data_IF_527111868490
#
_entry.id   IF_527111868490
#
_cell.length_a   1.000
_cell.length_b   1.000
_cell.length_c   1.000
_cell.angle_alpha   90.00
_cell.angle_beta   90.00
_cell.angle_gamma   90.00
#
_symmetry.space_group_name_H-M   'P 1'
#
loop_
_entity.id
_entity.type
_entity.pdbx_description
1 polymer ?
#
# COMPACT_ATOMS: atom_id res chain seq x y z
N UNK A 1 -2.59 -2.13 17.05
CA UNK A 1 -3.62 -0.28 17.80
C UNK A 1 -3.45 0.65 18.15
N UNK A 2 -2.56 0.37 19.82
CA UNK A 2 -2.39 2.18 19.79
C UNK A 2 -1.02 2.65 18.37
N UNK A 3 -0.46 2.01 17.92
CA UNK A 3 0.45 2.67 16.99
C UNK A 3 -0.82 3.67 15.71
N UNK A 4 -1.97 2.51 15.67
CA UNK A 4 -2.62 2.94 14.00
C UNK A 4 -3.32 4.37 14.80
N UNK A 5 -3.81 4.19 15.77
CA UNK A 5 -4.23 5.66 16.59
C UNK A 5 -3.20 6.99 16.27
N UNK A 6 -1.69 6.92 17.08
CA UNK A 6 -0.90 7.44 16.98
C UNK A 6 -0.73 8.40 15.19
N UNK A 7 -0.67 7.35 14.39
CA UNK A 7 -0.69 7.57 12.91
C UNK A 7 -1.83 8.23 12.65
N UNK A 8 -2.94 8.10 12.60
CA UNK A 8 -4.29 8.19 12.08
C UNK A 8 -4.43 10.29 12.41
N UNK A 9 -4.07 10.31 13.70
CA UNK A 9 -4.14 11.35 14.41
C UNK A 9 -2.90 12.44 14.26
N UNK A 10 -1.48 11.72 13.92
CA UNK A 10 -0.74 12.59 12.82
C UNK A 10 -1.06 13.26 11.64
N UNK A 11 -1.77 12.39 10.93
CA UNK A 11 -2.59 12.52 9.15
C UNK A 11 -3.21 13.28 9.27
N UNK A 12 -4.31 13.44 10.15
CA UNK A 12 -5.60 14.79 10.38
C UNK A 12 -4.82 15.67 10.80
N UNK A 13 -3.80 15.64 11.54
CA UNK A 13 -2.89 17.50 11.73
C UNK A 13 -2.35 17.98 11.17
N UNK A 14 -1.92 16.79 10.07
CA UNK A 14 -1.07 17.16 8.71
C UNK A 14 -2.55 17.64 7.69
N UNK A 15 -3.23 17.75 7.85
CA UNK A 15 -4.56 18.33 6.86
C UNK A 15 -4.79 16.81 5.96
N UNK A 16 -4.25 15.59 6.11
CA UNK A 16 -4.87 14.73 5.15
C UNK A 16 -6.30 14.24 5.54
N UNK A 17 -6.87 14.12 4.05
CA UNK A 17 -8.27 13.43 4.36
C UNK A 17 -8.26 11.71 4.69
N UNK A 18 -8.51 11.35 5.58
CA UNK A 18 -8.10 9.92 6.55
C UNK A 18 -9.96 9.57 7.15
N UNK A 19 -10.26 7.94 6.72
CA UNK A 19 -11.00 7.76 7.18
C UNK A 19 -10.94 7.13 8.90
N UNK A 20 -11.88 6.48 8.75
CA UNK A 20 -12.12 6.08 10.64
C UNK A 20 -10.78 4.96 10.60
N UNK A 21 -10.69 4.41 11.54
CA UNK A 21 -10.11 3.46 11.87
C UNK A 21 -10.97 2.02 11.87
N UNK A 22 -10.90 1.45 11.01
CA UNK A 22 -11.15 -0.44 10.94
C UNK A 22 -10.73 -1.29 10.69
N UNK A 23 -11.38 -2.64 10.82
CA UNK A 23 -10.56 -3.74 11.04
C UNK A 23 -10.49 -4.67 9.67
N UNK A 24 -9.46 -4.76 9.10
CA UNK A 24 -9.87 -5.39 7.79
C UNK A 24 -9.12 -7.10 7.99
N UNK A 25 -9.78 -7.67 7.27
CA UNK A 25 -9.78 -9.01 7.27
C UNK A 25 -9.22 -9.56 5.66
N UNK A 26 -8.80 -11.11 6.39
CA UNK A 26 -8.17 -11.84 5.09
C UNK A 26 -7.05 -11.25 4.65
N UNK A 27 -6.22 -10.44 5.78
CA UNK A 27 -4.98 -10.10 5.16
C UNK A 27 -3.79 -11.32 5.01
N UNK A 28 -2.66 -11.40 4.67
CA UNK A 28 -1.94 -12.71 4.51
C UNK A 28 -0.37 -11.64 5.30
N UNK A 29 0.24 -12.79 5.89
CA UNK A 29 1.49 -12.13 6.51
C UNK A 29 2.70 -12.42 5.70
N UNK A 30 4.06 -12.08 5.90
CA UNK A 30 5.27 -12.49 5.32
C UNK A 30 5.81 -13.29 4.52
N UNK A 31 4.95 -14.84 5.30
CA UNK A 31 4.99 -16.29 4.62
C UNK A 31 4.04 -17.01 3.61
N UNK A 32 3.09 -15.83 3.51
CA UNK A 32 2.04 -16.74 2.71
C UNK A 32 1.08 -16.67 3.29
N UNK A 33 0.87 -16.74 4.26
CA UNK A 33 -0.30 -17.29 5.30
C UNK A 33 -0.92 -16.31 5.54
N UNK A 34 -2.69 -17.11 5.41
CA UNK A 34 -3.79 -16.11 5.89
C UNK A 34 -3.64 -15.59 7.56
N UNK A 35 -3.75 -14.44 7.79
CA UNK A 35 -3.84 -13.86 9.12
C UNK A 35 -5.46 -13.97 9.82
N UNK A 36 -5.09 -15.13 10.67
CA UNK A 36 -6.85 -15.15 11.24
C UNK A 36 -7.31 -14.13 12.21
N UNK A 37 -6.61 -13.08 12.42
CA UNK A 37 -6.97 -11.98 13.27
C UNK A 37 -7.26 -10.64 12.12
N UNK A 38 -8.09 -9.64 12.27
CA UNK A 38 -8.60 -8.53 11.75
C UNK A 38 -7.19 -7.72 12.19
N UNK A 39 -6.84 -7.08 10.81
CA UNK A 39 -5.87 -5.95 11.43
C UNK A 39 -6.00 -4.42 11.47
N UNK A 40 -6.30 -3.73 12.82
CA UNK A 40 -6.41 -2.39 12.34
C UNK A 40 -6.04 -1.42 11.19
N UNK A 41 -6.66 -0.88 10.74
CA UNK A 41 -6.26 0.01 9.82
C UNK A 41 -6.97 1.35 9.49
N UNK A 42 -6.49 2.41 8.78
CA UNK A 42 -7.12 3.61 7.82
C UNK A 42 -6.54 3.66 6.75
N UNK A 43 -8.09 4.57 6.01
CA UNK A 43 -7.64 4.47 4.41
C UNK A 43 -7.23 6.14 4.59
N UNK A 44 -6.59 6.76 3.51
CA UNK A 44 -6.57 7.56 2.89
C UNK A 44 -6.65 7.67 1.50
N UNK A 45 -6.91 9.09 1.31
CA UNK A 45 -7.24 8.94 -0.64
C UNK A 45 -6.01 8.09 -1.41
N UNK A 46 -5.04 7.57 -1.21
CA UNK A 46 -3.99 6.88 -2.00
C UNK A 46 -3.41 5.65 -0.89
N UNK A 47 -3.62 5.48 -0.01
CA UNK A 47 -3.26 4.17 0.96
C UNK A 47 -3.90 3.79 1.89
N UNK A 48 -3.91 3.00 1.71
CA UNK A 48 -4.33 1.99 3.20
C UNK A 48 -3.05 1.56 4.38
N UNK A 49 -3.48 2.31 5.55
CA UNK A 49 -2.27 1.84 6.45
C UNK A 49 -3.00 1.04 7.33
N UNK A 50 -1.76 -0.04 7.76
CA UNK A 50 -2.23 -1.18 9.25
C UNK A 50 -1.29 -1.25 10.09
N UNK A 51 -1.07 -2.07 10.51
CA UNK A 51 -0.73 -2.69 11.89
C UNK A 51 -0.82 -3.30 12.38
N UNK A 52 -0.03 -4.89 12.06
CA UNK A 52 0.28 -6.30 12.42
C UNK A 52 1.58 -6.30 12.81
N UNK A 53 1.67 -7.34 14.04
CA UNK A 53 2.80 -7.83 14.78
C UNK A 53 3.59 -6.38 15.42
N UNK A 54 4.60 -6.51 14.90
CA UNK A 54 6.08 -5.85 14.89
C UNK A 54 6.21 -4.60 13.64
N UNK A 55 5.10 -5.04 12.67
CA UNK A 55 5.26 -4.21 11.43
C UNK A 55 3.90 -3.06 10.88
N UNK A 56 4.37 -1.92 10.65
CA UNK A 56 3.58 -0.87 9.88
C UNK A 56 3.48 -0.94 8.38
N UNK A 57 2.18 -1.34 7.49
CA UNK A 57 2.47 -1.41 5.81
C UNK A 57 1.63 -0.23 5.92
N UNK A 58 2.03 0.21 4.22
CA UNK A 58 1.30 0.89 3.54
C UNK A 58 0.87 0.42 2.25
N UNK A 59 -0.25 0.54 1.85
CA UNK A 59 -0.69 0.01 0.78
C UNK A 59 -1.34 0.66 -0.16
N UNK A 60 -0.35 1.10 -1.59
CA UNK A 60 -0.88 1.64 -2.74
C UNK A 60 -1.70 0.84 -3.34
N UNK A 61 -2.75 1.26 -4.08
CA UNK A 61 -3.79 0.44 -4.84
C UNK A 61 -3.18 1.44 -6.03
N UNK A 62 -2.54 0.99 -7.43
CA UNK A 62 -2.11 1.46 -8.98
C UNK A 62 -3.53 1.07 -9.51
N UNK A 63 -4.02 2.16 -10.73
CA UNK A 63 -4.63 1.78 -12.00
C UNK A 63 -3.52 1.05 -12.51
N UNK A 64 -4.02 -0.39 -13.30
CA UNK A 64 -2.79 -0.99 -14.42
C UNK A 64 -2.90 -0.43 -15.74
N UNK A 65 -3.94 0.23 -16.02
CA UNK A 65 -4.04 0.96 -16.73
C UNK A 65 -2.90 2.11 -17.48
N UNK A 66 -2.39 2.78 -16.01
CA UNK A 66 -1.79 3.97 -15.92
C UNK A 66 -0.34 3.87 -15.91
N UNK A 67 -0.02 2.17 -15.72
CA UNK A 67 1.35 1.98 -15.65
C UNK A 67 2.15 2.64 -16.92
N UNK A 68 3.48 3.21 -16.46
CA UNK A 68 4.74 3.54 -17.90
C UNK A 68 5.60 2.90 -17.47
N UNK A 69 7.00 3.38 -17.55
CA UNK A 69 8.37 2.64 -18.09
C UNK A 69 9.10 3.94 -16.87
N UNK A 70 8.41 4.76 -16.48
CA UNK A 70 9.23 5.64 -15.61
C UNK A 70 8.78 5.10 -14.23
N UNK A 71 7.48 4.69 -13.91
CA UNK A 71 7.14 4.02 -12.94
C UNK A 71 8.07 2.72 -12.54
N UNK A 72 8.21 1.77 -13.52
CA UNK A 72 8.81 0.62 -13.31
C UNK A 72 10.41 0.55 -13.16
N UNK A 73 10.82 1.93 -13.33
CA UNK A 73 12.25 2.22 -13.30
C UNK A 73 12.50 2.94 -11.71
N UNK A 74 11.22 3.64 -11.34
CA UNK A 74 11.17 4.13 -10.56
C UNK A 74 11.11 2.68 -9.34
N UNK A 75 9.89 2.20 -9.33
CA UNK A 75 9.92 0.67 -8.48
C UNK A 75 11.14 -0.26 -8.07
N UNK A 76 12.30 0.12 -9.16
CA UNK A 76 13.39 -0.90 -9.69
C UNK A 76 14.42 -0.65 -8.37
N UNK A 77 14.30 0.69 -8.62
CA UNK A 77 15.33 1.38 -7.51
C UNK A 77 14.91 1.62 -5.77
N UNK A 78 13.72 1.26 -5.58
CA UNK A 78 13.22 1.27 -4.72
C UNK A 78 13.56 0.11 -3.14
N UNK A 79 13.95 0.26 -2.59
CA UNK A 79 14.36 -0.35 -1.68
C UNK A 79 13.24 -0.81 -0.38
N UNK A 80 12.91 -2.32 -0.13
CA UNK A 80 11.50 -2.44 1.03
C UNK A 80 10.33 -2.36 0.52
N UNK A 81 10.35 -2.72 -0.47
CA UNK A 81 8.30 -2.82 -1.34
C UNK A 81 8.28 -4.65 -1.75
N UNK A 82 7.30 -4.55 -1.49
CA UNK A 82 6.86 -5.60 -2.25
C UNK A 82 5.50 -5.09 -3.23
N UNK A 83 5.38 -5.87 -4.90
CA UNK A 83 3.77 -5.66 -5.49
C UNK A 83 3.41 -6.99 -6.06
N UNK A 84 2.12 -7.00 -5.49
CA UNK A 84 1.01 -7.80 -6.07
C UNK A 84 0.23 -7.48 -6.74
N UNK A 85 -0.55 -8.53 -7.58
CA UNK A 85 -1.67 -8.68 -8.15
C UNK A 85 -2.55 -8.36 -7.15
N UNK A 86 -4.10 -7.39 -7.94
CA UNK A 86 -4.60 -7.17 -6.73
C UNK A 86 -5.99 -8.43 -6.49
N UNK A 87 -6.30 -9.01 -7.97
CA UNK A 87 -7.06 -10.61 -7.32
C UNK A 87 -5.75 -11.70 -6.73
N UNK A 88 -4.67 -11.93 -6.87
CA UNK A 88 -4.00 -13.11 -6.68
C UNK A 88 -2.69 -12.58 -5.36
N UNK A 89 -3.27 -11.96 -4.09
CA UNK A 89 -2.18 -11.70 -3.50
C UNK A 89 -1.13 -12.39 -3.21
N UNK A 90 -1.41 -13.99 -3.13
CA UNK A 90 -0.35 -15.26 -3.21
C UNK A 90 0.96 -14.68 -3.61
N UNK A 91 1.21 -13.89 -4.56
CA UNK A 91 1.94 -13.95 -5.63
C UNK A 91 2.27 -12.73 -5.80
N UNK A 92 3.82 -12.58 -5.48
CA UNK A 92 5.27 -11.44 -5.43
C UNK A 92 5.15 -11.08 -6.94
N UNK A 93 5.16 -9.92 -7.46
CA UNK A 93 5.15 -9.55 -8.41
C UNK A 93 6.97 -8.80 -8.52
N UNK A 94 7.60 -9.72 -9.34
CA UNK A 94 9.45 -9.66 -9.07
C UNK A 94 8.81 -8.71 -10.60
N UNK A 95 9.45 -7.26 -9.96
CA UNK A 95 9.71 -6.01 -11.00
C UNK A 95 11.05 -6.31 -12.02
N UNK A 96 11.92 -6.90 -11.99
CA UNK A 96 12.68 -7.80 -12.74
C UNK A 96 12.53 -8.63 -14.09
N UNK A 97 11.01 -9.18 -13.42
CA UNK A 97 10.62 -10.20 -14.20
C UNK A 97 10.37 -10.02 -15.54
N UNK A 98 10.22 -10.33 -16.85
CA UNK A 98 9.94 -10.42 -17.73
C UNK A 98 8.49 -10.65 -18.05
N UNK A 99 7.93 -11.31 -16.84
CA UNK A 99 6.43 -11.62 -16.91
C UNK A 99 5.36 -10.64 -16.20
N UNK A 100 6.43 -9.06 -15.54
CA UNK A 100 6.24 -8.90 -14.89
C UNK A 100 4.99 -7.50 -15.33
N UNK A 101 4.81 -6.97 -16.74
CA UNK A 101 4.14 -6.32 -17.30
C UNK A 101 3.31 -6.84 -17.96
N UNK A 102 3.34 -8.36 -17.90
CA UNK A 102 2.42 -9.16 -18.66
C UNK A 102 1.55 -9.40 -17.46
N UNK A 103 1.55 -9.64 -16.19
CA UNK A 103 0.75 -9.94 -15.25
C UNK A 103 0.18 -8.65 -15.29
N UNK A 104 0.69 -7.58 -15.03
CA UNK A 104 0.25 -6.30 -14.54
C UNK A 104 -1.09 -5.97 -15.32
N UNK A 105 -1.10 -6.07 -16.49
CA UNK A 105 -2.00 -5.62 -17.58
C UNK A 105 -3.16 -6.57 -17.42
N UNK A 106 -3.19 -7.93 -17.25
CA UNK A 106 -4.11 -8.70 -17.03
C UNK A 106 -4.96 -8.42 -15.64
N UNK A 107 -4.49 -7.50 -15.13
CA UNK A 107 -5.34 -6.55 -13.62
C UNK A 107 -5.56 -5.81 -14.33
N UNK A 108 -7.02 -5.29 -13.33
CA UNK A 108 -7.38 -3.72 -13.34
C UNK A 108 -6.84 -2.57 -12.38
N UNK A 109 -5.94 -3.44 -11.56
CA UNK A 109 -5.41 -2.60 -10.09
C UNK A 109 -3.97 -3.74 -9.91
N UNK A 110 -2.81 -3.00 -9.73
CA UNK A 110 -2.17 -4.06 -8.87
C UNK A 110 -1.51 -3.10 -7.65
N UNK A 111 -0.97 -3.60 -6.53
CA UNK A 111 -0.91 -3.03 -4.79
C UNK A 111 1.09 -2.87 -4.58
N UNK A 112 1.22 -1.74 -4.23
CA UNK A 112 2.54 -1.87 -4.07
C UNK A 112 2.19 -1.67 -2.09
N UNK A 113 3.15 -2.38 -1.88
CA UNK A 113 3.05 -2.64 -0.11
C UNK A 113 4.68 -2.01 0.24
N UNK A 114 4.74 -1.09 1.63
CA UNK A 114 5.81 -0.55 2.21
C UNK A 114 5.70 -1.11 3.53
N UNK A 115 6.70 -1.56 3.87
CA UNK A 115 6.75 -2.64 5.36
C UNK A 115 7.34 -1.72 6.62
N UNK A 116 7.31 -1.13 7.34
CA UNK A 116 8.21 -0.60 8.52
C UNK A 116 8.29 -0.64 9.71
N UNK A 117 9.01 -0.79 10.67
CA UNK A 117 8.85 -1.14 11.53
C UNK A 117 7.76 -0.41 12.63
N UNK A 118 6.90 -0.97 13.54
CA UNK A 118 5.95 -0.74 14.80
C UNK A 118 6.40 0.64 15.71
N UNK A 119 7.91 0.29 15.96
CA UNK A 119 9.16 1.27 16.51
C UNK A 119 9.55 2.15 16.00
N UNK A 120 9.47 2.58 14.78
CA UNK A 120 9.59 4.03 13.88
C UNK A 120 8.57 4.81 14.38
N UNK A 121 9.53 6.04 14.47
CA UNK A 121 8.75 7.45 15.26
C UNK A 121 7.55 7.34 13.89
N UNK A 122 6.65 7.97 14.52
CA UNK A 122 5.42 8.15 13.65
C UNK A 122 5.57 9.24 12.60
N UNK A 123 6.40 10.16 13.00
CA UNK A 123 6.31 11.44 12.17
C UNK A 123 7.37 10.93 11.24
N UNK A 124 8.49 10.01 11.13
CA UNK A 124 9.01 9.28 10.19
C UNK A 124 8.04 9.07 9.38
N UNK A 125 7.59 7.79 9.79
CA UNK A 125 6.19 6.99 8.83
C UNK A 125 5.69 7.92 8.15
N UNK A 126 5.13 9.14 8.63
CA UNK A 126 4.59 10.19 7.64
C UNK A 126 5.34 10.85 6.97
N UNK A 127 6.49 10.70 6.91
CA UNK A 127 7.40 10.97 6.01
C UNK A 127 7.62 10.66 4.75
N UNK A 128 7.48 9.21 5.37
CA UNK A 128 7.77 7.88 4.42
C UNK A 128 6.32 8.14 3.72
N UNK A 129 5.50 7.96 4.11
CA UNK A 129 4.15 7.94 3.63
C UNK A 129 4.02 8.87 2.38
N UNK A 130 4.30 10.26 2.93
CA UNK A 130 4.17 11.21 1.97
C UNK A 130 5.28 11.32 0.82
N UNK A 131 6.85 10.66 0.94
CA UNK A 131 7.22 10.48 -0.05
C UNK A 131 7.49 9.33 -0.82
N UNK A 132 6.93 8.43 -0.88
CA UNK A 132 6.19 7.46 -1.72
C UNK A 132 5.11 7.87 -2.32
N UNK A 133 4.11 8.37 -1.83
CA UNK A 133 3.04 8.81 -2.50
C UNK A 133 3.27 9.61 -3.82
N UNK A 134 4.00 11.02 -3.14
CA UNK A 134 4.97 11.88 -4.21
C UNK A 134 5.32 11.24 -4.91
N UNK A 135 6.28 10.21 -5.01
CA UNK A 135 7.07 9.16 -5.69
C UNK A 135 6.39 8.78 -6.81
N UNK A 136 5.15 7.41 -6.39
CA UNK A 136 4.78 7.47 -7.04
C UNK A 136 3.60 8.40 -8.01
N UNK A 137 3.23 9.67 -7.97
CA UNK A 137 2.27 10.08 -8.43
C UNK A 137 3.28 11.11 -9.84
N UNK A 138 4.74 11.44 -9.41
CA UNK A 138 5.76 12.17 -9.90
C UNK A 138 5.61 10.82 -11.49
N UNK A 139 5.76 10.06 -11.01
CA UNK A 139 5.48 9.24 -12.56
C UNK A 139 4.65 9.22 -13.02
N UNK A 140 3.35 10.08 -13.13
CA UNK A 140 2.24 10.06 -13.88
C UNK A 140 0.73 8.91 -13.56
N UNK A 141 1.31 7.43 -13.12
CA UNK A 141 0.51 7.00 -12.92
C UNK A 141 -0.65 7.42 -11.96
N UNK A 142 -1.72 6.74 -12.44
CA UNK A 142 -3.01 6.76 -11.47
C UNK A 142 -3.10 5.87 -10.06
N UNK A 143 -2.91 6.51 -9.00
CA UNK A 143 -3.58 5.83 -7.55
C UNK A 143 -4.74 5.73 -7.77
N UNK A 144 -5.28 4.80 -7.01
CA UNK A 144 -7.38 4.42 -6.54
C UNK A 144 -7.49 5.30 -5.71
N UNK A 145 -8.57 6.08 -5.57
CA UNK A 145 -9.13 6.91 -4.34
C UNK A 145 -9.86 5.82 -3.35
N UNK A 146 -8.54 5.43 -2.07
CA UNK A 146 -9.49 4.23 -1.39
C UNK A 146 -10.42 4.25 -0.27
N UNK A 147 -10.74 6.03 -0.40
CA UNK A 147 -12.04 6.48 0.44
C UNK A 147 -13.34 6.43 -0.28
N UNK A 148 -13.04 6.46 -1.52
CA UNK A 148 -14.59 6.17 -3.05
C UNK A 148 -14.21 4.87 -3.28
N UNK A 149 -13.71 4.10 -3.43
CA UNK A 149 -13.82 2.86 -3.59
C UNK A 149 -13.69 1.51 -3.02
N UNK A 150 -14.88 1.01 -3.27
CA UNK A 150 -15.56 -0.42 -2.64
C UNK A 150 -14.46 -1.44 -3.27
N UNK A 151 -13.52 -1.51 -2.82
CA UNK A 151 -12.22 -2.87 -3.42
C UNK A 151 -12.84 -4.09 -3.32
N UNK A 152 -13.60 -4.42 -2.39
CA UNK A 152 -14.16 -5.49 -2.26
C UNK A 152 -15.29 -6.05 -3.33
N UNK A 153 -15.57 -5.88 -4.21
CA UNK A 153 -16.96 -5.70 -5.40
C UNK A 153 -16.41 -6.26 -6.96
N UNK A 154 -15.19 -6.13 -7.02
CA UNK A 154 -14.23 -5.78 -8.44
C UNK A 154 -13.77 -7.35 -8.39
#
# INVERSE_FOLDING_TARGET
MQKIKELRKLFLEKGEIVGDIEETADNYDNNGNLINESIPTFTTESCEIGSYEDVVYFTFVVYSDSYNKKFIELLKNLSNFQAYCFKNFSEDLDVDSKEFEEKIKKEKYFQINFEYSVNDDSKYLFDRYSKNRNLILESGVKIVNQLEVDLTKD
#
